data_IF_335736054118
#
_entry.id   IF_335736054118
#
_cell.length_a   1.000
_cell.length_b   1.000
_cell.length_c   1.000
_cell.angle_alpha   90.00
_cell.angle_beta   90.00
_cell.angle_gamma   90.00
#
_symmetry.space_group_name_H-M   'P 1'
#
loop_
_entity.id
_entity.type
_entity.pdbx_description
1 polymer ?
#
# COMPACT_ATOMS: atom_id res chain seq x y z
N UNK A 1 -12.84 6.05 8.96
CA UNK A 1 -12.95 6.11 7.63
C UNK A 1 -14.09 5.31 6.87
N UNK A 2 -15.19 6.31 6.51
CA UNK A 2 -16.78 5.63 6.28
C UNK A 2 -16.50 4.38 5.03
N UNK A 3 -15.31 4.95 4.37
CA UNK A 3 -14.65 3.96 3.10
C UNK A 3 -14.58 2.55 3.91
N UNK A 4 -13.71 2.28 4.71
CA UNK A 4 -12.77 1.29 5.41
C UNK A 4 -14.12 0.24 5.89
N UNK A 5 -14.93 0.85 6.84
CA UNK A 5 -15.94 0.67 7.53
C UNK A 5 -17.06 -0.03 6.48
N UNK A 6 -17.22 0.15 5.03
CA UNK A 6 -18.07 -0.26 4.58
C UNK A 6 -17.66 -1.33 3.59
N UNK A 7 -16.09 -1.58 3.48
CA UNK A 7 -15.07 -2.60 3.18
C UNK A 7 -15.44 -3.69 4.02
N UNK A 8 -15.09 -3.25 5.12
CA UNK A 8 -15.38 -4.16 6.33
C UNK A 8 -16.72 -5.38 6.45
N UNK A 9 -17.63 -3.65 6.37
CA UNK A 9 -19.11 -4.83 6.26
C UNK A 9 -19.72 -5.09 5.37
N UNK A 10 -18.92 -5.17 3.51
CA UNK A 10 -19.18 -5.97 2.67
C UNK A 10 -17.87 -7.64 3.36
N UNK A 11 -16.90 -7.63 3.30
CA UNK A 11 -16.42 -8.51 3.91
C UNK A 11 -17.12 -9.64 4.76
N UNK A 12 -17.84 -9.12 5.75
CA UNK A 12 -18.61 -10.02 6.95
C UNK A 12 -20.24 -10.29 6.18
N UNK A 13 -20.34 -9.93 5.18
CA UNK A 13 -21.47 -10.69 4.11
C UNK A 13 -20.92 -12.25 4.24
N UNK A 14 -22.05 -12.89 4.46
CA UNK A 14 -22.27 -14.44 3.62
C UNK A 14 -22.10 -14.82 2.55
N UNK A 15 -22.69 -13.94 1.56
CA UNK A 15 -23.11 -13.93 0.04
C UNK A 15 -21.44 -13.82 -1.01
N UNK A 16 -20.19 -14.02 -0.07
CA UNK A 16 -18.97 -13.19 -1.03
C UNK A 16 -18.57 -14.97 -1.16
N UNK A 17 -18.17 -14.92 -2.99
CA UNK A 17 -17.16 -15.97 -3.20
C UNK A 17 -15.78 -15.94 -2.01
N UNK A 18 -15.04 -16.91 -1.90
CA UNK A 18 -14.11 -17.36 -1.87
C UNK A 18 -13.16 -16.34 -1.88
N UNK A 19 -12.97 -16.38 -3.55
CA UNK A 19 -12.16 -15.19 -4.13
C UNK A 19 -12.38 -14.04 -3.81
N UNK A 20 -13.64 -13.35 -3.64
CA UNK A 20 -13.61 -11.95 -3.60
C UNK A 20 -13.25 -11.10 -2.05
N UNK A 21 -13.84 -11.96 -1.43
CA UNK A 21 -13.33 -12.19 0.38
C UNK A 21 -11.61 -12.28 0.32
N UNK A 22 -10.94 -12.96 -0.48
CA UNK A 22 -9.56 -12.88 -0.50
C UNK A 22 -8.92 -11.59 -0.74
N UNK A 23 -9.44 -10.92 -1.73
CA UNK A 23 -9.36 -10.05 -2.55
C UNK A 23 -9.83 -8.81 -1.51
N UNK A 24 -10.87 -8.90 -0.92
CA UNK A 24 -11.09 -7.68 -0.09
C UNK A 24 -10.69 -7.92 1.28
N UNK A 25 -10.35 -8.69 1.65
CA UNK A 25 -9.01 -9.33 2.89
C UNK A 25 -7.85 -8.54 2.87
N UNK A 26 -6.88 -8.57 1.46
CA UNK A 26 -6.21 -7.92 0.90
C UNK A 26 -6.03 -6.56 1.15
N UNK A 27 -7.23 -5.80 0.66
CA UNK A 27 -7.58 -4.61 0.27
C UNK A 27 -7.69 -3.80 1.82
N UNK A 28 -8.36 -4.64 2.71
CA UNK A 28 -8.55 -3.95 4.12
C UNK A 28 -6.83 -3.87 4.78
N UNK A 29 -5.99 -5.00 4.73
CA UNK A 29 -4.88 -4.98 5.17
C UNK A 29 -3.92 -3.90 4.66
N UNK A 30 -3.90 -3.61 3.37
CA UNK A 30 -3.09 -1.95 2.53
C UNK A 30 -3.85 -1.01 3.18
N UNK A 31 -5.10 -1.06 3.09
CA UNK A 31 -5.92 0.31 3.74
C UNK A 31 -5.62 0.81 4.73
N UNK A 32 -5.91 -0.45 6.08
CA UNK A 32 -5.46 -0.13 7.70
C UNK A 32 -4.03 0.33 7.71
N UNK A 33 -2.98 -0.36 6.44
CA UNK A 33 -1.77 0.36 6.69
C UNK A 33 -1.43 2.26 6.19
N UNK A 34 -2.09 1.85 5.63
CA UNK A 34 -1.99 3.07 4.41
C UNK A 34 -2.70 4.56 5.77
N UNK A 35 -3.69 4.35 6.23
CA UNK A 35 -4.45 5.26 7.36
C UNK A 35 -3.50 5.48 8.43
N UNK A 36 -2.83 4.18 8.97
CA UNK A 36 -1.67 4.11 10.01
C UNK A 36 -0.88 5.34 9.43
N UNK A 37 -0.21 4.80 8.19
CA UNK A 37 1.23 5.75 7.55
C UNK A 37 0.43 7.35 7.71
N UNK A 38 -0.82 7.80 7.29
CA UNK A 38 -1.48 9.38 7.19
C UNK A 38 -1.54 9.37 7.95
N UNK A 39 -1.55 8.70 9.72
CA UNK A 39 -1.92 9.08 10.73
C UNK A 39 -0.92 9.75 11.45
N UNK A 40 0.24 9.15 11.32
CA UNK A 40 1.87 8.97 11.55
C UNK A 40 2.59 10.45 10.92
N UNK A 41 2.25 10.83 9.25
CA UNK A 41 2.13 12.13 8.41
C UNK A 41 2.05 13.21 9.54
N UNK A 42 0.81 13.10 9.94
CA UNK A 42 0.14 14.22 10.64
C UNK A 42 0.42 14.38 11.77
N UNK A 43 0.84 13.33 12.61
CA UNK A 43 1.26 13.74 13.68
C UNK A 43 2.90 13.91 13.80
N UNK A 44 3.72 13.70 12.59
CA UNK A 44 4.76 14.46 12.65
C UNK A 44 4.83 15.97 11.59
N UNK A 45 3.63 16.60 11.32
CA UNK A 45 3.38 17.52 10.18
C UNK A 45 4.25 17.53 9.40
N UNK A 46 4.21 16.37 8.48
CA UNK A 46 4.83 16.62 6.86
C UNK A 46 4.10 17.13 6.09
N UNK A 47 4.69 18.62 5.63
CA UNK A 47 3.72 19.06 4.72
C UNK A 47 4.82 19.55 2.98
N UNK A 48 5.94 18.82 3.03
CA UNK A 48 6.79 18.82 1.66
C UNK A 48 6.74 17.17 1.37
N UNK A 49 6.97 16.95 0.13
CA UNK A 49 7.26 15.44 -0.63
C UNK A 49 8.91 15.55 -0.39
N UNK A 50 9.86 16.07 0.14
CA UNK A 50 11.53 15.92 0.41
C UNK A 50 11.45 15.51 1.53
N UNK A 51 10.29 15.04 2.40
CA UNK A 51 10.18 15.00 3.93
C UNK A 51 10.74 13.63 3.91
N UNK A 52 11.65 13.10 4.95
CA UNK A 52 12.12 11.25 5.07
C UNK A 52 10.96 11.03 5.03
N UNK A 53 9.70 11.31 5.83
CA UNK A 53 8.73 10.26 6.70
C UNK A 53 7.84 10.21 5.33
N UNK A 54 8.05 10.95 4.70
CA UNK A 54 6.99 11.07 2.81
C UNK A 54 8.14 9.94 1.87
N UNK A 55 9.51 9.96 1.74
CA UNK A 55 10.32 9.65 1.38
C UNK A 55 9.99 8.18 1.22
N UNK A 56 10.37 7.96 2.99
CA UNK A 56 10.68 6.53 3.19
C UNK A 56 9.45 5.23 2.82
N UNK A 57 8.30 6.21 2.26
CA UNK A 57 7.41 4.74 2.04
C UNK A 57 7.20 4.40 0.49
N UNK A 58 6.50 3.09 0.43
CA UNK A 58 6.66 3.11 -0.79
C UNK A 58 6.18 3.31 -1.34
N UNK A 59 5.90 4.10 -2.66
CA UNK A 59 5.26 4.94 -3.69
C UNK A 59 5.52 4.51 -5.34
N UNK A 60 4.07 4.57 -5.87
CA UNK A 60 3.84 4.44 -7.30
C UNK A 60 3.48 5.86 -7.59
N UNK A 61 4.36 5.83 -9.38
CA UNK A 61 4.01 6.24 -9.90
C UNK A 61 4.19 6.08 -11.59
N UNK A 62 2.49 6.75 -12.11
CA UNK A 62 2.40 6.36 -13.28
C UNK A 62 2.91 7.47 -14.33
N UNK A 63 4.25 6.96 -15.13
CA UNK A 63 4.54 7.39 -16.06
C UNK A 63 4.20 7.56 -17.10
N UNK A 64 3.14 8.27 -18.04
CA UNK A 64 2.67 8.15 -19.31
C UNK A 64 3.06 8.40 -20.57
N UNK A 65 3.04 7.64 -21.63
CA UNK A 65 3.97 8.53 -22.99
C UNK A 65 5.03 9.32 -22.78
N UNK A 66 6.09 8.82 -23.29
CA UNK A 66 6.25 7.75 -24.58
C UNK A 66 6.32 6.21 -23.72
N UNK A 67 6.35 6.13 -22.29
CA UNK A 67 7.26 4.79 -21.04
C UNK A 67 6.28 3.39 -20.94
N UNK A 68 5.12 4.59 -20.85
CA UNK A 68 3.86 3.95 -19.92
C UNK A 68 4.65 3.11 -18.89
N UNK A 69 5.51 3.60 -18.33
CA UNK A 69 6.01 2.37 -16.89
C UNK A 69 5.27 2.48 -15.63
N UNK A 70 5.16 2.03 -14.52
CA UNK A 70 4.78 2.33 -13.63
C UNK A 70 6.16 2.24 -12.95
N UNK A 71 6.92 3.33 -12.39
CA UNK A 71 7.89 3.25 -11.25
C UNK A 71 7.60 3.42 -9.98
N UNK A 72 8.27 2.28 -9.22
CA UNK A 72 8.24 1.80 -7.53
C UNK A 72 9.49 2.60 -7.35
N UNK A 73 9.15 4.05 -5.95
CA UNK A 73 10.34 4.74 -5.48
C UNK A 73 9.89 4.17 -3.99
N UNK A 74 11.35 4.24 -3.50
CA UNK A 74 11.48 4.68 -1.41
C UNK A 74 12.53 4.98 -1.51
N UNK A 75 12.53 5.57 -0.47
CA UNK A 75 14.14 7.16 -0.42
C UNK A 75 14.81 7.17 -1.81
N UNK A 76 15.64 6.52 -2.00
CA UNK A 76 16.40 6.67 -2.80
C UNK A 76 16.37 5.63 -3.58
N UNK A 77 15.94 4.51 -3.76
CA UNK A 77 15.82 3.61 -5.28
C UNK A 77 14.40 3.87 -5.66
N UNK A 78 14.82 3.40 -6.72
CA UNK A 78 13.67 3.56 -8.00
C UNK A 78 13.74 2.25 -8.78
N UNK A 79 13.20 1.31 -9.10
CA UNK A 79 12.40 0.42 -9.78
C UNK A 79 11.67 0.58 -10.42
N UNK A 80 11.69 -0.33 -11.92
CA UNK A 80 10.27 -0.47 -12.75
C UNK A 80 9.30 -1.43 -12.20
N UNK A 81 8.09 -1.15 -12.43
CA UNK A 81 7.09 -2.14 -11.84
C UNK A 81 7.07 -3.51 -13.00
N UNK A 82 7.36 -4.53 -12.24
CA UNK A 82 7.23 -5.93 -13.01
C UNK A 82 6.11 -6.35 -13.66
N UNK A 83 4.74 -5.98 -13.63
CA UNK A 83 4.15 -6.47 -14.39
C UNK A 83 3.69 -8.00 -14.05
N UNK A 84 4.07 -8.38 -13.25
CA UNK A 84 3.86 -9.90 -13.10
C UNK A 84 2.68 -10.39 -12.44
N UNK A 85 2.00 -11.53 -13.04
CA UNK A 85 0.52 -12.06 -12.27
C UNK A 85 0.92 -12.62 -11.20
N UNK A 86 0.82 -12.06 -10.10
CA UNK A 86 0.98 -13.22 -8.21
C UNK A 86 -0.33 -13.74 -8.20
N UNK A 87 -1.55 -13.59 -9.11
CA UNK A 87 -2.50 -14.11 -7.94
C UNK A 87 -3.05 -13.22 -7.44
N UNK A 88 -4.51 -13.88 -6.37
CA UNK A 88 -4.87 -13.24 -5.30
C UNK A 88 -4.83 -14.27 -4.40
N UNK A 89 -3.29 -13.44 -3.94
CA UNK A 89 -2.60 -14.01 -2.10
C UNK A 89 -2.71 -13.45 -1.13
N UNK A 90 -3.01 -13.92 0.42
CA UNK A 90 -3.21 -13.22 1.66
C UNK A 90 -2.34 -12.13 1.64
N UNK A 91 -2.21 -10.90 2.04
CA UNK A 91 -1.34 -9.83 2.41
C UNK A 91 -1.37 -10.53 3.90
N UNK A 92 0.45 -9.91 4.11
CA UNK A 92 0.82 -10.25 5.51
C UNK A 92 0.48 -8.33 6.10
N UNK A 93 -0.18 -8.62 7.36
CA UNK A 93 -0.17 -7.00 7.76
C UNK A 93 1.02 -6.93 8.18
N UNK A 94 1.17 -5.45 7.84
CA UNK A 94 2.56 -4.67 7.55
C UNK A 94 2.85 -4.20 9.06
N UNK A 95 3.82 -4.20 9.67
CA UNK A 95 4.02 -3.68 11.31
C UNK A 95 5.29 -2.55 10.44
N UNK A 96 5.65 -1.97 11.88
CA UNK A 96 7.04 -1.07 11.96
C UNK A 96 8.40 -1.52 11.46
N UNK A 97 7.98 -3.01 12.25
CA UNK A 97 9.68 -3.82 11.71
C UNK A 97 9.44 -4.33 10.09
N UNK A 98 8.48 -4.72 9.57
CA UNK A 98 8.53 -5.13 8.54
C UNK A 98 8.65 -3.90 7.19
N UNK A 99 8.31 -2.75 8.19
CA UNK A 99 8.44 -1.79 7.18
C UNK A 99 10.00 -1.16 6.83
N UNK A 100 10.80 -1.27 7.97
CA UNK A 100 12.25 -1.38 8.52
C UNK A 100 12.94 -2.55 7.28
N UNK A 101 12.27 -3.85 7.43
CA UNK A 101 12.95 -4.84 6.46
C UNK A 101 12.69 -3.97 4.67
N UNK A 102 11.90 -3.59 4.54
CA UNK A 102 11.75 -3.65 2.85
C UNK A 102 12.41 -1.99 3.01
N UNK A 103 12.52 -0.83 3.25
CA UNK A 103 13.70 0.11 3.66
C UNK A 103 15.32 -0.38 3.71
N UNK A 104 15.48 -1.72 4.17
CA UNK A 104 16.56 -1.67 3.96
C UNK A 104 16.70 -3.43 2.93
N UNK A 105 16.35 -3.76 2.14
CA UNK A 105 16.12 -4.53 1.21
C UNK A 105 16.32 -3.87 -0.49
N UNK A 106 15.32 -2.65 -0.12
CA UNK A 106 15.47 -2.04 -1.36
C UNK A 106 16.15 -0.29 -1.77
#
# INVERSE_FOLDING_TARGET
TKQLDDVVALVRRKDLTKLNRMTLGAMVTMDVHGRDVLSLMVAEEVSTTNDFNWLAQLRYYYEPEPSEVVLVKIITATAKYGFEYLGNSFRLVVTQLTDRCYRTLM
#
